data_IF_867641291089
#
_entry.id   IF_867641291089
#
_cell.length_a   1.000
_cell.length_b   1.000
_cell.length_c   1.000
_cell.angle_alpha   90.00
_cell.angle_beta   90.00
_cell.angle_gamma   90.00
#
_symmetry.space_group_name_H-M   'P 1'
#
loop_
_entity.id
_entity.type
_entity.pdbx_description
1 polymer ?
#
# COMPACT_ATOMS: atom_id res chain seq x y z
N UNK A 1 -1.68 9.49 -61.53
CA UNK A 1 -0.85 9.80 -61.32
C UNK A 1 -0.48 11.01 -60.09
N UNK A 2 -1.37 10.77 -58.75
CA UNK A 2 -1.13 11.55 -57.61
C UNK A 2 -0.87 11.07 -56.26
N UNK A 3 -0.38 9.84 -56.66
CA UNK A 3 -0.57 9.05 -55.06
C UNK A 3 0.78 8.92 -54.53
N UNK A 4 1.97 8.97 -55.38
CA UNK A 4 3.01 8.83 -54.95
C UNK A 4 3.99 10.38 -53.84
N UNK A 5 3.22 11.31 -54.10
CA UNK A 5 4.04 12.06 -53.47
C UNK A 5 3.40 12.68 -51.89
N UNK A 6 3.06 12.01 -51.49
CA UNK A 6 1.95 11.88 -50.44
C UNK A 6 3.33 10.96 -49.34
N UNK A 7 3.60 10.08 -49.63
CA UNK A 7 4.54 8.93 -49.02
C UNK A 7 5.97 9.82 -49.27
N UNK A 8 6.48 10.07 -49.96
CA UNK A 8 7.70 10.40 -49.82
C UNK A 8 7.99 11.88 -49.10
N UNK A 9 6.69 12.65 -48.98
CA UNK A 9 6.70 14.04 -47.97
C UNK A 9 6.72 13.26 -46.65
N UNK A 10 6.01 12.22 -46.11
CA UNK A 10 6.36 11.55 -45.33
C UNK A 10 7.27 11.06 -44.95
N UNK A 11 7.62 10.30 -45.72
CA UNK A 11 9.57 9.61 -45.29
C UNK A 11 10.44 11.20 -45.28
N UNK A 12 10.31 12.04 -46.04
CA UNK A 12 11.28 12.89 -45.85
C UNK A 12 10.99 13.78 -44.63
N UNK A 13 9.90 14.04 -44.06
CA UNK A 13 9.83 14.68 -42.85
C UNK A 13 10.01 13.59 -41.70
N UNK A 14 10.27 12.27 -41.62
CA UNK A 14 10.05 11.46 -41.01
C UNK A 14 11.96 11.23 -40.50
N UNK A 15 12.55 11.52 -41.76
CA UNK A 15 13.61 11.22 -41.88
C UNK A 15 14.52 12.94 -41.12
N UNK A 16 13.56 14.02 -41.39
CA UNK A 16 14.49 15.16 -40.90
C UNK A 16 13.95 15.16 -38.93
N UNK A 17 12.84 14.77 -38.64
CA UNK A 17 12.87 14.60 -36.89
C UNK A 17 13.55 13.67 -36.39
N UNK A 18 13.82 12.34 -37.51
CA UNK A 18 15.03 11.65 -36.83
C UNK A 18 16.41 12.31 -36.36
N UNK A 19 16.64 12.79 -37.91
CA UNK A 19 18.00 13.73 -37.56
C UNK A 19 17.99 14.91 -36.72
N UNK A 20 16.71 15.16 -36.72
CA UNK A 20 16.63 16.67 -35.51
C UNK A 20 16.62 15.64 -34.18
N UNK A 21 15.90 14.75 -33.53
CA UNK A 21 16.11 14.01 -32.36
C UNK A 21 17.52 13.33 -31.66
N UNK A 22 17.94 12.96 -33.10
CA UNK A 22 19.23 12.44 -32.90
C UNK A 22 20.48 13.62 -32.78
N UNK A 23 20.48 14.84 -33.54
CA UNK A 23 21.23 16.20 -32.95
C UNK A 23 20.77 16.41 -31.12
N UNK A 24 20.03 16.39 -31.12
CA UNK A 24 19.45 16.69 -29.62
C UNK A 24 20.16 15.60 -28.76
N UNK A 25 20.31 14.76 -28.76
CA UNK A 25 20.30 13.56 -28.29
C UNK A 25 22.23 13.45 -28.01
N UNK A 26 22.96 13.97 -29.61
CA UNK A 26 24.64 14.28 -29.65
C UNK A 26 24.93 15.92 -28.87
N UNK A 27 24.23 16.50 -28.68
CA UNK A 27 24.09 17.95 -27.68
C UNK A 27 24.14 17.58 -26.46
N UNK A 28 23.43 16.66 -25.89
CA UNK A 28 23.18 16.51 -24.38
C UNK A 28 24.63 15.89 -24.23
N UNK A 29 25.46 14.76 -24.72
CA UNK A 29 26.25 13.86 -24.40
C UNK A 29 27.65 15.17 -24.83
N UNK A 30 27.58 15.99 -25.13
CA UNK A 30 28.98 16.96 -25.47
C UNK A 30 28.92 17.59 -24.31
N UNK A 31 27.87 18.20 -23.48
CA UNK A 31 28.15 19.04 -22.17
C UNK A 31 28.83 18.04 -20.90
N UNK A 32 29.47 17.38 -21.20
CA UNK A 32 29.98 16.38 -20.39
C UNK A 32 31.73 16.48 -20.66
N UNK A 33 32.62 17.18 -20.78
CA UNK A 33 33.97 17.43 -20.64
C UNK A 33 34.05 18.56 -20.49
N UNK A 34 35.16 19.04 -19.04
CA UNK A 34 36.03 19.54 -18.59
C UNK A 34 35.93 21.25 -18.96
N UNK A 35 36.18 21.95 -17.61
CA UNK A 35 36.73 23.24 -17.52
C UNK A 35 37.13 22.73 -15.69
N UNK A 36 38.67 22.81 -16.01
CA UNK A 36 39.67 23.02 -15.20
C UNK A 36 40.23 24.29 -14.58
N UNK A 37 39.59 24.94 -13.66
CA UNK A 37 39.51 26.12 -13.82
C UNK A 37 40.39 26.61 -11.69
N UNK A 38 41.44 26.98 -11.50
CA UNK A 38 42.04 26.76 -10.35
C UNK A 38 41.34 28.08 -9.47
N UNK A 39 40.89 27.21 -7.70
CA UNK A 39 40.37 27.79 -6.83
C UNK A 39 39.47 27.34 -5.65
N UNK A 40 40.23 27.55 -4.91
CA UNK A 40 40.73 26.90 -3.40
C UNK A 40 38.98 26.47 -2.48
N UNK A 41 38.48 25.36 -2.68
CA UNK A 41 37.54 24.96 -1.84
C UNK A 41 37.21 23.36 -1.81
N UNK A 42 37.39 23.05 -0.25
CA UNK A 42 37.04 21.51 0.05
C UNK A 42 36.58 20.64 -1.05
N UNK A 43 37.47 19.80 -0.87
CA UNK A 43 37.25 18.05 -1.73
C UNK A 43 36.12 17.50 -0.54
N UNK A 44 34.93 17.42 -1.12
CA UNK A 44 34.91 16.23 -0.42
C UNK A 44 34.19 14.99 -1.95
N UNK A 45 35.02 14.43 -1.89
CA UNK A 45 35.14 13.14 -3.08
C UNK A 45 33.74 11.93 -2.71
N UNK A 46 32.51 12.18 -3.14
CA UNK A 46 31.70 11.51 -3.41
C UNK A 46 32.25 10.66 -4.70
N UNK A 47 32.56 9.23 -4.92
CA UNK A 47 32.62 7.98 -5.42
C UNK A 47 32.56 6.79 -5.43
N UNK A 48 31.64 6.41 -5.38
CA UNK A 48 31.26 4.59 -5.23
C UNK A 48 30.14 4.75 -4.15
N UNK A 49 29.46 3.81 -4.44
CA UNK A 49 28.08 3.46 -3.34
C UNK A 49 28.25 3.75 -1.88
N UNK A 50 27.59 4.94 -1.77
CA UNK A 50 27.50 5.02 -0.45
C UNK A 50 28.70 4.98 1.02
N UNK A 51 30.01 5.11 0.48
CA UNK A 51 31.23 4.53 1.10
C UNK A 51 31.53 3.55 1.87
N UNK A 52 31.58 2.13 1.26
CA UNK A 52 32.14 1.11 1.88
C UNK A 52 33.86 1.95 1.80
N UNK A 53 34.11 2.13 3.33
CA UNK A 53 35.63 2.79 3.14
C UNK A 53 36.26 1.55 2.74
N UNK A 54 36.95 2.04 2.02
CA UNK A 54 38.02 0.78 1.45
C UNK A 54 39.26 0.46 2.44
N UNK A 55 39.43 0.59 3.58
CA UNK A 55 40.37 0.30 4.52
C UNK A 55 40.25 -1.02 4.67
N UNK A 56 41.28 -1.90 4.10
CA UNK A 56 41.72 -3.50 4.34
C UNK A 56 41.59 -3.72 5.67
N UNK A 57 40.73 -3.82 6.66
CA UNK A 57 40.53 -4.46 7.35
C UNK A 57 40.57 -5.95 7.44
N UNK A 58 41.58 -6.49 8.25
CA UNK A 58 42.13 -7.90 8.04
C UNK A 58 40.77 -8.62 8.89
N UNK A 59 40.09 -8.26 9.20
CA UNK A 59 38.81 -9.11 10.06
C UNK A 59 37.87 -9.49 8.67
N UNK A 60 37.84 -10.96 8.01
CA UNK A 60 37.28 -11.43 7.46
C UNK A 60 35.61 -10.95 6.46
N UNK A 61 36.09 -10.20 5.54
CA UNK A 61 34.78 -10.20 4.73
C UNK A 61 33.10 -9.99 5.59
N UNK A 62 33.14 -8.92 5.85
CA UNK A 62 31.71 -8.76 6.87
C UNK A 62 30.61 -8.59 6.00
N UNK A 63 29.45 -9.24 6.29
CA UNK A 63 28.20 -8.49 5.39
C UNK A 63 27.88 -7.36 6.31
N UNK A 64 27.52 -6.36 5.30
CA UNK A 64 26.99 -4.98 5.62
C UNK A 64 25.12 -5.52 5.75
N UNK A 65 24.44 -5.21 6.17
CA UNK A 65 23.34 -5.28 5.63
C UNK A 65 22.44 -3.28 6.57
N UNK A 66 22.07 -3.02 4.91
CA UNK A 66 21.72 -1.27 5.06
C UNK A 66 20.15 -1.91 5.19
N UNK A 67 19.43 -0.84 5.87
CA UNK A 67 18.14 -0.93 6.33
C UNK A 67 17.87 0.85 5.71
N UNK A 68 16.87 0.45 4.95
CA UNK A 68 16.38 1.85 4.60
C UNK A 68 15.02 2.05 4.74
N UNK A 69 14.23 3.37 5.73
CA UNK A 69 13.21 3.55 5.80
C UNK A 69 12.73 4.85 5.72
N UNK A 70 11.48 5.55 6.33
CA UNK A 70 11.28 6.93 6.30
C UNK A 70 10.66 7.47 7.55
N UNK A 71 11.53 7.75 8.11
CA UNK A 71 11.28 8.36 9.80
C UNK A 71 9.48 9.11 9.88
N UNK A 72 9.65 9.76 8.80
CA UNK A 72 8.25 10.40 8.75
C UNK A 72 6.69 9.53 8.58
N UNK A 73 7.17 8.27 7.83
CA UNK A 73 6.22 7.10 8.35
C UNK A 73 6.61 6.00 9.35
N UNK A 74 5.59 5.95 10.12
CA UNK A 74 5.68 5.51 11.53
C UNK A 74 5.22 3.86 10.73
N UNK A 75 4.65 3.33 9.40
CA UNK A 75 4.52 2.19 9.37
C UNK A 75 5.76 1.78 7.89
N UNK A 76 6.58 2.58 7.75
CA UNK A 76 8.07 2.58 7.30
C UNK A 76 9.12 1.81 8.18
N UNK A 77 8.35 1.46 9.67
CA UNK A 77 9.99 1.31 10.46
C UNK A 77 10.43 0.02 10.77
N UNK A 78 11.51 -0.67 10.34
CA UNK A 78 11.71 -1.93 10.58
C UNK A 78 12.32 -2.56 11.88
N UNK A 79 12.78 -1.86 12.76
CA UNK A 79 13.30 -2.45 13.86
C UNK A 79 12.74 -3.77 14.15
N UNK A 80 11.73 -4.26 14.25
CA UNK A 80 10.86 -5.32 14.58
C UNK A 80 11.16 -6.11 13.43
N UNK A 81 11.04 -6.18 11.92
CA UNK A 81 11.76 -7.07 11.42
C UNK A 81 13.31 -7.69 11.56
N UNK A 82 14.24 -6.41 11.18
CA UNK A 82 15.65 -6.54 11.38
C UNK A 82 15.95 -7.31 12.60
N UNK A 83 14.77 -7.32 13.93
CA UNK A 83 15.25 -8.01 15.33
C UNK A 83 14.81 -9.43 14.69
N UNK A 84 13.69 -9.68 14.29
CA UNK A 84 13.13 -11.07 13.85
C UNK A 84 14.71 -11.80 12.84
N UNK A 85 15.12 -11.12 11.70
CA UNK A 85 15.53 -11.46 10.50
C UNK A 85 17.18 -11.81 11.56
N UNK A 86 17.26 -11.17 12.48
CA UNK A 86 18.94 -11.27 13.30
C UNK A 86 18.51 -12.58 13.77
N UNK A 87 17.21 -12.95 14.34
CA UNK A 87 16.92 -13.98 15.44
C UNK A 87 16.95 -15.35 14.75
N UNK A 88 16.39 -15.11 13.47
CA UNK A 88 16.83 -16.38 12.22
C UNK A 88 17.63 -17.36 11.49
N UNK A 89 18.37 -15.52 11.15
CA UNK A 89 19.76 -15.71 10.23
C UNK A 89 20.78 -15.48 10.92
N UNK A 90 21.71 -16.04 11.19
CA UNK A 90 22.87 -15.81 11.80
C UNK A 90 24.00 -14.81 11.49
N UNK A 91 23.71 -14.96 10.03
CA UNK A 91 24.71 -14.00 9.48
C UNK A 91 24.53 -11.97 9.76
N UNK A 92 22.78 -12.18 10.02
CA UNK A 92 22.22 -10.96 9.38
C UNK A 92 22.63 -9.94 11.41
N UNK A 93 22.77 -11.20 12.42
CA UNK A 93 23.15 -10.79 13.66
C UNK A 93 24.30 -10.62 13.47
N UNK A 94 25.53 -10.86 13.26
CA UNK A 94 26.85 -10.66 13.01
C UNK A 94 26.92 -9.75 12.31
N UNK A 95 26.58 -9.37 11.23
CA UNK A 95 26.55 -8.49 10.35
C UNK A 95 26.62 -6.45 11.06
N UNK A 96 27.38 -6.15 9.95
CA UNK A 96 27.27 -4.59 10.22
C UNK A 96 25.97 -3.78 9.98
N UNK A 97 25.39 -3.56 10.67
CA UNK A 97 23.71 -3.02 10.37
C UNK A 97 23.76 -1.08 9.99
N UNK A 98 23.16 -0.79 8.70
CA UNK A 98 23.54 0.71 8.08
C UNK A 98 22.05 1.03 8.16
N UNK A 99 21.89 1.69 9.36
CA UNK A 99 20.59 2.35 9.13
C UNK A 99 20.32 3.91 8.23
N UNK A 100 19.47 3.91 7.04
CA UNK A 100 19.12 5.18 6.52
C UNK A 100 17.79 5.31 6.21
N UNK A 101 17.76 7.01 6.22
CA UNK A 101 16.69 7.83 6.20
C UNK A 101 16.34 8.34 4.94
N UNK A 102 15.54 7.94 4.40
CA UNK A 102 15.06 8.90 3.24
C UNK A 102 15.17 10.04 3.08
N UNK A 103 14.72 10.90 4.18
CA UNK A 103 14.79 12.34 4.05
C UNK A 103 16.68 13.18 3.85
N UNK A 104 17.78 11.67 3.44
CA UNK A 104 18.80 12.36 3.51
C UNK A 104 19.03 11.87 1.58
N UNK A 105 19.18 13.40 1.12
CA UNK A 105 19.38 13.48 -0.31
C UNK A 105 20.05 12.36 -0.92
N UNK A 106 21.77 11.65 -0.17
CA UNK A 106 22.56 10.66 -1.27
C UNK A 106 21.23 9.71 -0.95
N UNK A 107 20.82 9.00 -0.09
CA UNK A 107 19.83 8.11 0.19
C UNK A 107 18.86 8.28 -1.45
N UNK A 108 18.01 9.46 -1.30
CA UNK A 108 17.11 9.49 -2.10
C UNK A 108 17.83 9.26 -3.99
N UNK A 109 19.27 9.55 -4.13
CA UNK A 109 20.15 9.38 -5.30
C UNK A 109 20.03 7.99 -4.89
N UNK A 110 20.92 7.07 -3.85
CA UNK A 110 20.62 5.73 -4.27
C UNK A 110 19.37 4.81 -4.48
N UNK A 111 18.28 5.17 -3.91
CA UNK A 111 16.85 4.89 -4.32
C UNK A 111 16.60 4.51 -5.58
N UNK A 112 16.86 5.83 -6.22
CA UNK A 112 16.42 6.47 -7.72
C UNK A 112 17.88 5.36 -8.50
N UNK A 113 18.90 5.62 -8.41
CA UNK A 113 19.82 4.91 -9.52
C UNK A 113 19.61 3.41 -9.19
N UNK A 114 18.74 3.07 -8.09
CA UNK A 114 19.08 1.54 -7.75
C UNK A 114 17.32 0.88 -8.33
N UNK A 115 16.13 1.97 -8.94
CA UNK A 115 15.45 2.05 -9.47
C UNK A 115 14.40 1.63 -7.93
N UNK A 116 14.78 1.35 -6.66
CA UNK A 116 13.91 1.23 -5.13
C UNK A 116 12.86 2.05 -5.48
N UNK A 117 11.38 1.96 -5.58
CA UNK A 117 10.62 2.96 -5.64
C UNK A 117 9.77 2.70 -3.85
N UNK A 118 9.94 1.89 -3.55
CA UNK A 118 9.33 1.76 -2.11
C UNK A 118 10.28 1.60 -0.87
N UNK A 119 9.25 1.65 0.21
CA UNK A 119 9.76 1.13 1.16
C UNK A 119 8.53 0.84 2.42
N UNK A 120 9.66 0.03 3.49
CA UNK A 120 11.37 0.02 3.99
C UNK A 120 11.65 -0.88 2.72
N UNK A 121 13.44 -0.76 2.86
CA UNK A 121 13.66 -1.65 2.26
C UNK A 121 14.85 -2.39 2.93
N UNK A 122 16.03 -3.40 2.60
CA UNK A 122 16.63 -4.19 3.28
C UNK A 122 17.97 -4.49 1.89
N UNK A 123 19.24 -4.11 2.08
CA UNK A 123 20.08 -4.32 0.81
C UNK A 123 20.96 -5.39 1.75
N UNK A 124 21.96 -6.15 0.94
CA UNK A 124 22.63 -6.88 1.62
C UNK A 124 23.73 -6.64 0.65
N UNK A 125 25.18 -6.24 1.18
CA UNK A 125 26.07 -5.74 0.31
C UNK A 125 26.50 -7.37 -0.67
N UNK A 126 26.59 -8.39 -0.03
CA UNK A 126 27.14 -9.83 -0.39
C UNK A 126 25.77 -11.00 -0.34
N UNK A 127 26.16 -11.88 -1.43
CA UNK A 127 25.42 -13.20 -0.75
C UNK A 127 26.29 -14.32 -0.15
N UNK A 128 27.92 -13.81 -0.32
CA UNK A 128 28.71 -14.47 0.40
C UNK A 128 28.71 -15.09 1.90
N UNK A 129 27.69 -15.49 2.69
CA UNK A 129 27.44 -15.52 3.96
C UNK A 129 27.18 -17.04 4.43
N UNK A 130 27.60 -17.01 5.45
CA UNK A 130 26.99 -18.90 6.05
C UNK A 130 25.54 -18.85 6.69
N UNK A 131 24.25 -19.55 5.72
CA UNK A 131 23.25 -19.94 6.06
C UNK A 131 22.63 -21.52 6.82
N UNK A 132 23.97 -21.85 6.57
CA UNK A 132 23.98 -23.48 6.66
C UNK A 132 23.35 -23.76 8.42
N UNK A 133 23.57 -23.23 8.94
CA UNK A 133 23.02 -23.56 10.36
C UNK A 133 21.74 -22.51 10.91
N UNK A 134 21.31 -22.00 10.05
CA UNK A 134 20.00 -21.04 10.32
C UNK A 134 19.15 -21.96 10.60
N UNK A 135 18.22 -20.81 10.78
CA UNK A 135 16.74 -21.85 11.60
C UNK A 135 15.77 -21.78 10.10
N UNK A 136 16.26 -22.37 9.65
CA UNK A 136 15.22 -22.37 8.10
C UNK A 136 13.93 -21.87 8.25
N UNK A 137 13.72 -20.46 8.10
CA UNK A 137 11.95 -20.02 7.39
C UNK A 137 12.12 -21.20 6.53
N UNK A 138 10.79 -22.08 6.94
CA UNK A 138 9.91 -23.16 5.67
C UNK A 138 10.62 -23.69 5.30
N UNK A 139 12.10 -24.07 5.75
CA UNK A 139 13.07 -24.62 4.55
C UNK A 139 13.36 -23.96 3.70
N UNK A 140 13.92 -22.80 3.58
CA UNK A 140 13.50 -22.05 2.46
C UNK A 140 15.18 -20.90 3.37
N UNK A 141 16.84 -20.69 2.47
CA UNK A 141 17.54 -20.07 2.25
C UNK A 141 17.23 -18.88 1.82
N UNK A 142 17.51 -17.71 2.84
CA UNK A 142 17.35 -16.11 2.47
C UNK A 142 17.93 -15.76 1.25
N UNK A 143 19.24 -16.09 1.02
CA UNK A 143 19.29 -15.91 -0.62
C UNK A 143 18.81 -16.38 -1.23
N UNK A 144 17.46 -17.01 -1.40
CA UNK A 144 16.27 -16.80 -2.86
C UNK A 144 15.68 -15.74 -2.91
N UNK A 145 15.30 -15.43 -1.53
CA UNK A 145 14.58 -13.89 -1.63
C UNK A 145 15.30 -13.11 -1.82
N UNK A 146 16.51 -12.72 -2.28
CA UNK A 146 18.06 -11.52 -2.19
C UNK A 146 18.04 -11.69 -3.99
N UNK A 147 17.39 -10.54 -4.56
CA UNK A 147 17.71 -9.94 -6.07
C UNK A 147 18.67 -9.08 -5.94
N UNK A 148 19.60 -9.54 -6.97
CA UNK A 148 20.94 -8.72 -7.23
C UNK A 148 20.63 -7.70 -8.07
N UNK A 149 21.12 -6.10 -7.51
CA UNK A 149 20.76 -5.08 -7.87
C UNK A 149 21.91 -4.85 -8.74
N UNK A 150 22.10 -3.38 -9.65
CA UNK A 150 23.12 -2.97 -10.56
C UNK A 150 24.31 -2.63 -10.58
N UNK A 151 24.14 -2.78 -8.39
CA UNK A 151 25.17 -1.84 -8.17
C UNK A 151 26.50 -2.83 -7.49
N UNK A 152 25.64 -4.47 -7.55
CA UNK A 152 26.52 -5.75 -7.68
C UNK A 152 25.90 -5.94 -5.71
N UNK A 153 24.93 -5.26 -5.32
CA UNK A 153 24.10 -5.83 -3.95
C UNK A 153 22.94 -6.33 -4.12
N UNK A 154 22.34 -6.73 -3.33
CA UNK A 154 21.61 -7.74 -3.44
C UNK A 154 20.05 -6.99 -2.19
N UNK A 155 18.89 -6.84 -2.95
CA UNK A 155 17.57 -6.07 -1.92
C UNK A 155 16.58 -7.35 -1.86
N UNK A 156 16.51 -7.61 -0.73
CA UNK A 156 15.66 -8.18 0.12
C UNK A 156 13.93 -8.16 0.18
N UNK A 157 13.21 -8.46 -0.75
CA UNK A 157 11.79 -8.16 -0.85
C UNK A 157 11.25 -8.96 0.00
N UNK A 158 10.39 -7.70 0.87
CA UNK A 158 9.70 -7.55 2.21
C UNK A 158 8.48 -6.79 2.19
N UNK A 159 7.80 -6.97 0.69
CA UNK A 159 6.27 -6.41 0.57
C UNK A 159 6.70 -5.14 1.08
N UNK A 160 7.21 -4.73 0.63
CA UNK A 160 7.37 -2.89 0.81
C UNK A 160 6.38 -2.14 -0.58
N UNK A 161 5.49 -1.44 0.38
CA UNK A 161 3.92 -1.03 -0.73
C UNK A 161 3.93 0.64 -0.06
N UNK A 162 4.99 1.36 0.50
CA UNK A 162 4.55 2.56 0.78
C UNK A 162 5.76 3.24 -0.38
N UNK A 163 5.36 3.94 -1.09
CA UNK A 163 5.92 4.99 -1.93
C UNK A 163 6.93 6.64 -1.33
N UNK A 164 7.89 6.76 -0.96
CA UNK A 164 8.31 7.99 -0.31
C UNK A 164 8.43 9.33 -1.24
N UNK A 165 8.77 8.80 -2.04
CA UNK A 165 8.61 9.88 -3.63
C UNK A 165 7.44 10.91 -3.57
N UNK A 166 6.20 10.24 -3.13
CA UNK A 166 4.94 10.55 -3.64
C UNK A 166 4.13 10.78 -2.95
N UNK A 167 4.86 10.74 -1.32
CA UNK A 167 3.93 10.77 -0.03
C UNK A 167 4.11 12.67 0.64
N UNK A 168 3.47 13.15 0.79
CA UNK A 168 3.47 14.23 1.69
C UNK A 168 4.74 14.36 2.47
N UNK A 169 4.81 15.71 3.10
CA UNK A 169 5.77 16.44 4.00
C UNK A 169 5.77 15.62 5.30
N UNK A 170 4.54 14.38 5.73
CA UNK A 170 4.12 14.33 6.99
C UNK A 170 4.85 12.69 6.65
N UNK A 171 5.05 12.30 5.63
CA UNK A 171 5.36 10.86 5.03
C UNK A 171 4.16 9.69 5.33
N UNK A 172 3.02 10.42 4.58
CA UNK A 172 1.68 9.81 4.39
C UNK A 172 1.23 9.79 3.06
N UNK A 173 1.28 8.84 2.54
CA UNK A 173 0.55 8.57 1.10
C UNK A 173 -0.87 9.37 0.97
N UNK A 174 -0.86 10.01 -0.70
CA UNK A 174 -2.21 10.92 -0.43
C UNK A 174 -2.86 10.19 -1.81
N UNK A 175 -4.20 9.88 -1.62
CA UNK A 175 -5.16 9.29 -2.19
C UNK A 175 -5.37 10.53 -3.38
N UNK A 176 -5.78 9.92 -4.68
CA UNK A 176 -6.14 10.92 -6.09
C UNK A 176 -7.85 11.25 -5.29
N UNK A 177 -7.51 12.63 -5.56
CA UNK A 177 -8.97 13.11 -5.08
C UNK A 177 -9.82 12.41 -5.99
N UNK A 178 -10.40 12.12 -6.94
CA UNK A 178 -11.28 11.39 -8.25
C UNK A 178 -11.78 10.12 -6.98
N UNK A 179 -10.45 9.22 -7.11
CA UNK A 179 -11.02 8.08 -6.35
C UNK A 179 -11.58 8.62 -4.73
N UNK A 180 -11.60 9.93 -3.88
CA UNK A 180 -12.36 9.93 -2.51
C UNK A 180 -13.41 10.33 -2.86
N UNK A 181 -13.86 10.94 -4.25
CA UNK A 181 -15.14 11.54 -4.71
C UNK A 181 -15.54 10.23 -5.01
N UNK A 182 -15.25 9.52 -5.52
CA UNK A 182 -15.68 8.10 -6.02
C UNK A 182 -16.31 6.83 -4.45
N UNK A 183 -15.34 7.01 -3.77
CA UNK A 183 -15.97 6.03 -2.28
C UNK A 183 -16.95 7.52 -2.03
N UNK A 184 -17.11 8.49 -1.59
CA UNK A 184 -18.11 9.24 -0.99
C UNK A 184 -19.54 8.86 -1.94
N UNK A 185 -19.34 8.51 -3.34
CA UNK A 185 -20.94 8.21 -4.09
C UNK A 185 -21.38 7.03 -4.02
N UNK A 186 -20.49 6.30 -3.64
CA UNK A 186 -20.56 4.57 -3.64
C UNK A 186 -20.61 3.98 -2.45
N UNK A 187 -20.26 4.38 -1.38
CA UNK A 187 -19.95 3.63 0.15
C UNK A 187 -21.09 4.28 0.68
N UNK A 188 -21.76 3.37 1.71
CA UNK A 188 -22.61 3.97 2.72
C UNK A 188 -22.00 4.50 3.27
N UNK A 189 -22.47 5.25 4.08
CA UNK A 189 -21.62 5.91 5.72
C UNK A 189 -22.48 6.07 6.99
N UNK A 190 -21.94 5.81 8.35
CA UNK A 190 -22.36 5.92 9.16
C UNK A 190 -21.98 7.55 9.78
N UNK A 191 -22.60 8.31 10.62
CA UNK A 191 -22.41 9.77 10.90
C UNK A 191 -22.01 10.71 9.40
N UNK A 192 -22.82 10.63 8.54
CA UNK A 192 -22.36 11.53 7.21
C UNK A 192 -21.53 11.07 6.49
N UNK A 193 -20.77 12.06 4.78
CA UNK A 193 -19.73 11.81 4.56
C UNK A 193 -18.75 13.09 4.16
N UNK A 194 -19.36 14.16 5.28
CA UNK A 194 -18.48 15.33 5.15
C UNK A 194 -17.62 15.95 6.35
N UNK A 195 -17.11 14.37 7.09
CA UNK A 195 -16.25 14.59 8.70
C UNK A 195 -14.76 14.75 7.76
N UNK A 196 -14.07 15.73 8.63
CA UNK A 196 -12.24 15.80 8.65
C UNK A 196 -11.91 14.25 8.40
N UNK A 197 -12.28 12.82 8.81
CA UNK A 197 -11.74 11.67 8.44
C UNK A 197 -12.64 10.73 8.28
N UNK A 198 -12.13 10.33 6.95
CA UNK A 198 -12.83 9.25 6.50
C UNK A 198 -12.21 7.99 7.08
N UNK A 199 -13.07 6.84 7.81
CA UNK A 199 -12.70 5.46 8.39
C UNK A 199 -13.05 4.40 7.27
N UNK A 200 -12.35 4.13 5.92
CA UNK A 200 -13.47 3.50 4.99
C UNK A 200 -12.86 1.67 5.76
N UNK A 201 -13.94 1.18 5.93
CA UNK A 201 -13.60 -0.23 6.46
C UNK A 201 -13.71 -1.23 4.68
N UNK A 202 -13.15 -2.02 4.49
CA UNK A 202 -13.17 -3.65 3.55
C UNK A 202 -13.20 -4.49 4.28
N UNK A 203 -14.50 -5.06 4.05
CA UNK A 203 -14.98 -6.06 4.71
C UNK A 203 -15.46 -7.25 4.36
N UNK A 204 -16.43 -8.48 4.75
CA UNK A 204 -16.53 -9.47 3.58
C UNK A 204 -17.74 -10.42 5.20
N UNK A 205 -18.90 -10.87 4.78
CA UNK A 205 -19.60 -11.20 5.91
C UNK A 205 -19.55 -12.46 6.40
N UNK A 206 -18.73 -13.86 5.26
CA UNK A 206 -17.55 -14.52 5.61
C UNK A 206 -16.86 -14.85 6.40
N UNK A 207 -16.37 -13.36 6.51
CA UNK A 207 -14.80 -13.26 6.79
C UNK A 207 -14.96 -13.67 8.75
N UNK A 208 -14.18 -14.77 9.06
CA UNK A 208 -14.31 -14.37 10.78
C UNK A 208 -13.67 -13.67 11.44
N UNK A 209 -12.96 -13.16 10.88
CA UNK A 209 -11.99 -11.38 11.77
C UNK A 209 -13.07 -10.28 11.63
N UNK A 210 -13.74 -10.29 10.52
CA UNK A 210 -14.39 -9.43 10.66
C UNK A 210 -16.05 -9.53 11.28
N UNK A 211 -16.29 -10.53 11.60
CA UNK A 211 -17.09 -10.37 12.57
C UNK A 211 -16.55 -10.38 13.99
N UNK A 212 -15.19 -11.07 14.07
CA UNK A 212 -14.75 -10.49 15.61
C UNK A 212 -14.64 -9.00 16.03
N UNK A 213 -14.22 -8.62 14.29
CA UNK A 213 -13.94 -6.72 14.72
C UNK A 213 -15.37 -6.07 15.18
N UNK A 214 -16.26 -7.18 14.54
CA UNK A 214 -17.82 -5.99 14.63
C UNK A 214 -18.26 -6.24 15.83
N UNK A 215 -18.07 -7.52 16.74
CA UNK A 215 -18.48 -7.69 17.97
C UNK A 215 -17.17 -7.57 19.13
N UNK A 216 -16.18 -6.38 18.51
CA UNK A 216 -15.28 -6.34 19.90
C UNK A 216 -15.70 -4.99 20.68
N UNK A 217 -16.73 -4.40 19.86
CA UNK A 217 -17.38 -3.06 20.68
C UNK A 217 -15.74 -1.51 20.00
N UNK A 218 -14.89 -2.51 19.58
CA UNK A 218 -14.30 -1.71 18.67
C UNK A 218 -14.81 0.25 18.10
N UNK A 219 -15.72 -0.46 16.86
CA UNK A 219 -15.96 0.67 16.27
C UNK A 219 -17.14 1.45 17.47
N UNK A 220 -17.79 0.87 18.28
CA UNK A 220 -18.97 1.74 19.22
C UNK A 220 -17.91 2.82 19.81
N UNK A 221 -16.41 2.41 20.73
CA UNK A 221 -15.46 3.10 20.96
C UNK A 221 -14.80 4.07 20.56
N UNK A 222 -14.98 3.98 19.41
CA UNK A 222 -13.96 4.96 18.09
C UNK A 222 -15.10 5.85 18.09
N UNK A 223 -16.25 5.70 17.60
CA UNK A 223 -17.29 6.68 17.29
C UNK A 223 -17.36 7.45 18.44
N UNK A 224 -17.47 6.50 19.51
CA UNK A 224 -17.75 7.24 20.93
C UNK A 224 -17.30 8.66 21.03
N UNK A 225 -15.41 8.50 20.71
CA UNK A 225 -14.77 9.59 20.52
C UNK A 225 -14.80 10.80 19.95
N UNK A 226 -14.76 9.82 18.96
CA UNK A 226 -14.05 10.87 17.70
C UNK A 226 -15.27 11.06 16.33
N UNK A 227 -16.62 10.56 16.82
CA UNK A 227 -17.74 10.61 15.67
C UNK A 227 -18.35 12.11 15.07
N UNK A 228 -17.66 12.74 15.95
CA UNK A 228 -17.90 14.52 15.22
C UNK A 228 -16.62 14.44 14.30
N UNK A 229 -16.12 14.18 14.38
CA UNK A 229 -14.80 13.89 13.41
C UNK A 229 -14.53 12.67 12.23
N UNK A 230 -15.25 11.67 12.26
CA UNK A 230 -15.25 10.56 11.78
C UNK A 230 -16.21 10.47 11.33
N UNK A 231 -16.92 9.95 9.52
CA UNK A 231 -17.18 9.62 9.16
C UNK A 231 -17.05 7.90 8.64
N UNK A 232 -17.11 7.26 9.31
CA UNK A 232 -17.15 5.37 9.02
C UNK A 232 -18.42 4.93 7.75
N UNK A 233 -17.41 4.76 6.92
CA UNK A 233 -18.01 4.08 5.23
C UNK A 233 -17.58 2.44 5.23
N UNK A 234 -18.46 1.88 4.83
CA UNK A 234 -18.05 0.90 4.43
C UNK A 234 -18.16 -0.40 2.95
N UNK A 235 -17.15 -0.48 2.74
CA UNK A 235 -17.08 -1.40 1.06
C UNK A 235 -16.53 -2.88 1.15
N UNK A 236 -17.42 -3.22 0.23
CA UNK A 236 -17.40 -4.75 -0.05
C UNK A 236 -15.69 -5.23 -0.35
N UNK A 237 -15.02 -6.13 -0.11
CA UNK A 237 -13.99 -6.95 -0.39
C UNK A 237 -14.37 -8.30 -0.47
N UNK A 238 -14.27 -8.79 -1.68
CA UNK A 238 -14.55 -10.28 -1.93
C UNK A 238 -13.01 -11.48 -1.68
N UNK A 239 -13.39 -11.64 -0.25
CA UNK A 239 -12.86 -12.97 0.02
C UNK A 239 -13.05 -14.32 -0.06
N UNK A 240 -14.18 -14.06 -0.01
CA UNK A 240 -14.99 -15.85 -0.62
C UNK A 240 -16.38 -15.19 -1.24
N UNK A 241 -16.77 -15.84 -2.68
CA UNK A 241 -17.96 -15.52 -3.27
C UNK A 241 -18.83 -15.97 -2.63
N UNK A 242 -19.97 -14.71 -3.32
CA UNK A 242 -21.04 -15.53 -2.56
C UNK A 242 -22.49 -14.10 -2.80
N UNK A 243 -23.47 -14.61 -2.78
CA UNK A 243 -24.50 -13.70 -2.91
C UNK A 243 -24.71 -12.67 -1.68
N UNK A 244 -24.17 -12.50 -0.30
CA UNK A 244 -24.31 -11.60 0.56
C UNK A 244 -24.00 -10.56 -0.15
N UNK A 245 -23.13 -10.04 -0.22
CA UNK A 245 -22.74 -8.32 -0.87
C UNK A 245 -24.22 -8.16 -1.99
N UNK A 246 -24.56 -9.19 -2.61
CA UNK A 246 -25.57 -8.69 -3.89
C UNK A 246 -26.80 -8.36 -2.63
N UNK A 247 -27.36 -9.34 -1.19
CA UNK A 247 -28.04 -8.90 -0.38
C UNK A 247 -27.92 -7.79 0.05
N UNK A 248 -26.53 -7.56 0.50
CA UNK A 248 -26.72 -6.36 1.42
C UNK A 248 -27.24 -5.04 0.50
N UNK A 249 -26.62 -5.28 -0.85
CA UNK A 249 -26.87 -3.85 -1.51
C UNK A 249 -28.44 -3.83 -1.79
N UNK A 250 -29.06 -5.01 -2.32
CA UNK A 250 -30.56 -4.88 -1.84
C UNK A 250 -31.23 -4.77 -0.58
N UNK A 251 -31.09 -5.31 0.13
CA UNK A 251 -31.24 -4.29 1.52
C UNK A 251 -31.25 -2.97 1.86
N UNK A 252 -30.08 -2.70 0.53
CA UNK A 252 -29.79 -1.16 0.89
C UNK A 252 -31.11 -0.27 0.21
N UNK A 253 -31.30 -0.80 -0.96
CA UNK A 253 -32.35 -0.59 -2.20
C UNK A 253 -33.56 -0.13 -1.06
N UNK A 254 -34.10 -1.46 -0.74
CA UNK A 254 -35.39 -1.21 -0.20
C UNK A 254 -35.40 -0.14 0.90
N UNK A 255 -34.18 0.01 2.22
CA UNK A 255 -34.09 0.76 3.69
C UNK A 255 -33.04 1.81 3.55
N UNK A 256 -32.62 1.87 2.38
CA UNK A 256 -31.76 2.49 2.54
C UNK A 256 -30.54 2.80 3.25
N UNK A 257 -29.51 2.86 3.49
CA UNK A 257 -28.19 2.97 4.24
C UNK A 257 -28.29 2.26 5.83
N UNK A 258 -29.63 2.64 6.52
CA UNK A 258 -29.94 2.28 8.08
C UNK A 258 -29.97 0.68 7.31
N UNK A 259 -31.06 0.17 6.82
CA UNK A 259 -31.19 -1.46 6.77
C UNK A 259 -29.65 -1.88 5.99
N UNK A 260 -29.01 -1.31 5.47
CA UNK A 260 -27.85 -1.84 4.83
C UNK A 260 -26.62 -2.27 6.75
N UNK A 261 -26.59 -1.12 7.39
CA UNK A 261 -25.98 -1.54 8.68
C UNK A 261 -26.87 -2.25 9.70
N UNK A 262 -27.82 -2.10 9.50
CA UNK A 262 -28.92 -3.09 10.65
C UNK A 262 -28.55 -4.65 9.91
N UNK A 263 -28.80 -4.63 8.53
CA UNK A 263 -28.41 -6.03 8.44
C UNK A 263 -27.10 -6.74 8.63
N UNK A 264 -26.01 -5.66 8.17
CA UNK A 264 -24.52 -6.30 8.46
C UNK A 264 -24.27 -6.19 10.13
N UNK A 265 -24.52 -5.42 11.00
CA UNK A 265 -24.88 -5.91 12.69
C UNK A 265 -25.44 -7.04 13.15
N UNK A 266 -26.73 -7.78 12.51
CA UNK A 266 -27.39 -8.89 12.92
C UNK A 266 -26.75 -9.90 12.14
N UNK A 267 -26.12 -9.86 10.94
CA UNK A 267 -25.32 -11.02 9.98
C UNK A 267 -24.20 -11.32 10.86
N UNK A 268 -23.11 -10.32 11.32
CA UNK A 268 -22.48 -11.03 12.56
C UNK A 268 -22.06 -11.23 13.64
N UNK A 269 -23.77 -10.77 13.70
CA UNK A 269 -24.08 -11.04 15.35
C UNK A 269 -24.81 -12.46 15.81
N UNK A 270 -25.62 -12.89 14.28
CA UNK A 270 -25.82 -13.72 14.02
C UNK A 270 -25.00 -15.27 13.57
N UNK A 271 -24.03 -15.37 12.86
CA UNK A 271 -23.31 -15.44 11.75
C UNK A 271 -24.00 -15.79 10.54
N UNK A 272 -25.15 -14.96 10.34
CA UNK A 272 -25.98 -15.10 9.04
C UNK A 272 -25.50 -14.61 7.78
N UNK A 273 -24.07 -15.62 7.31
CA UNK A 273 -23.88 -14.72 5.72
C UNK A 273 -24.06 -15.88 4.44
N UNK A 274 -25.07 -16.88 4.39
CA UNK A 274 -25.59 -17.90 3.66
C UNK A 274 -26.60 -16.92 3.10
N UNK A 275 -27.00 -17.31 2.13
CA UNK A 275 -28.50 -16.55 1.33
C UNK A 275 -29.75 -17.05 1.83
N UNK A 276 -29.89 -18.08 2.09
CA UNK A 276 -30.99 -18.23 2.81
C UNK A 276 -31.12 -17.43 4.26
N UNK A 277 -30.12 -17.61 4.92
CA UNK A 277 -30.08 -17.35 5.86
C UNK A 277 -30.36 -15.34 6.56
N UNK A 278 -29.41 -15.07 5.38
CA UNK A 278 -29.08 -13.74 4.94
C UNK A 278 -30.87 -13.41 4.65
N UNK A 279 -31.08 -13.48 3.84
CA UNK A 279 -32.45 -13.39 3.33
C UNK A 279 -33.53 -13.24 4.98
N UNK A 280 -33.88 -14.66 5.72
CA UNK A 280 -34.55 -14.63 6.44
C UNK A 280 -34.08 -13.12 7.57
N UNK A 281 -33.00 -12.61 7.80
CA UNK A 281 -32.48 -11.38 8.63
C UNK A 281 -32.96 -10.44 8.30
N UNK A 282 -32.79 -10.32 6.88
CA UNK A 282 -33.40 -8.89 5.99
C UNK A 282 -34.73 -8.88 6.01
N UNK A 283 -35.50 -9.89 6.07
CA UNK A 283 -36.66 -9.85 6.04
C UNK A 283 -37.32 -9.46 7.97
N UNK A 284 -36.84 -10.03 9.02
CA UNK A 284 -37.07 -9.41 10.36
C UNK A 284 -36.95 -8.07 10.31
N UNK A 285 -35.84 -7.97 9.21
CA UNK A 285 -35.59 -6.26 9.47
C UNK A 285 -36.69 -5.15 8.50
N UNK A 286 -37.66 -6.13 7.83
CA UNK A 286 -38.81 -5.48 6.75
C UNK A 286 -38.75 -5.35 6.03
N UNK A 287 -37.64 -6.00 5.18
CA UNK A 287 -37.21 -6.08 3.67
C UNK A 287 -38.83 -6.97 2.81
N UNK A 288 -38.99 -6.44 1.91
CA UNK A 288 -39.97 -7.60 1.16
C UNK A 288 -39.24 -8.58 0.81
N UNK A 289 -39.75 -9.84 1.04
CA UNK A 289 -39.13 -11.14 0.53
C UNK A 289 -38.80 -11.14 -1.14
N UNK A 290 -39.97 -11.36 -1.59
CA UNK A 290 -40.13 -11.09 -3.14
C UNK A 290 -39.26 -10.41 -4.18
N UNK A 291 -39.53 -8.95 -3.28
CA UNK A 291 -38.23 -7.85 -3.83
C UNK A 291 -36.69 -8.37 -3.97
N UNK A 292 -36.14 -8.46 -2.69
CA UNK A 292 -35.13 -8.65 -2.41
C UNK A 292 -34.75 -9.90 -2.89
N UNK A 293 -35.33 -10.97 -3.15
CA UNK A 293 -35.05 -12.29 -3.60
C UNK A 293 -34.79 -11.64 -5.76
N UNK A 294 -35.57 -10.84 -6.45
CA UNK A 294 -35.92 -10.66 -7.21
C UNK A 294 -34.53 -9.71 -7.75
N UNK A 295 -34.15 -8.86 -6.95
CA UNK A 295 -32.93 -7.97 -6.77
C UNK A 295 -31.22 -8.68 -6.81
N UNK A 296 -32.01 -9.79 -6.29
CA UNK A 296 -30.06 -10.57 -5.73
C UNK A 296 -30.12 -11.75 -6.73
N UNK A 297 -31.07 -12.11 -7.84
CA UNK A 297 -31.67 -12.69 -8.44
C UNK A 297 -30.84 -12.00 -10.03
N UNK A 298 -31.49 -10.63 -10.24
CA UNK A 298 -31.14 -10.01 -11.31
C UNK A 298 -29.55 -9.77 -11.37
N UNK A 299 -29.07 -9.73 -9.87
CA UNK A 299 -27.34 -9.60 -10.08
C UNK A 299 -27.04 -7.57 -10.23
N UNK A 300 -27.97 -7.27 -9.84
CA UNK A 300 -27.64 -5.87 -9.67
C UNK A 300 -26.56 -4.70 -9.63
N UNK A 301 -25.92 -5.53 -8.62
CA UNK A 301 -25.17 -4.47 -7.25
C UNK A 301 -23.54 -5.39 -7.98
N UNK A 302 -23.82 -6.48 -8.36
CA UNK A 302 -22.28 -7.23 -9.02
C UNK A 302 -20.98 -6.43 -9.35
N UNK A 303 -21.73 -5.20 -10.12
CA UNK A 303 -20.25 -4.46 -10.51
C UNK A 303 -19.83 -3.55 -9.45
N UNK A 304 -20.83 -3.07 -8.43
CA UNK A 304 -20.65 -1.79 -7.47
C UNK A 304 -19.37 -3.26 -6.98
N UNK A 305 -19.50 -4.24 -6.64
CA UNK A 305 -18.89 -5.25 -5.43
C UNK A 305 -17.81 -5.27 -5.59
N UNK A 306 -17.62 -5.53 -7.19
CA UNK A 306 -16.14 -5.93 -8.02
C UNK A 306 -15.26 -4.37 -8.12
N UNK A 307 -16.31 -3.17 -8.25
CA UNK A 307 -15.13 -1.99 -8.40
C UNK A 307 -14.85 -1.68 -7.13
N UNK A 308 -15.97 -2.09 -5.63
CA UNK A 308 -15.01 -1.31 -4.35
C UNK A 308 -13.73 -2.11 -4.01
N UNK A 309 -13.96 -3.82 -4.86
CA UNK A 309 -12.72 -4.67 -4.34
C UNK A 309 -11.34 -4.43 -5.44
N UNK A 310 -11.78 -4.39 -6.09
CA UNK A 310 -10.72 -3.76 -7.18
C UNK A 310 -9.92 -2.46 -6.61
N UNK A 311 -10.57 -1.21 -6.42
CA UNK A 311 -10.44 -0.19 -5.60
C UNK A 311 -9.33 -0.49 -4.76
N UNK A 312 -9.94 -1.35 -3.76
CA UNK A 312 -9.58 -1.17 -2.28
C UNK A 312 -7.75 -2.28 -3.03
N UNK A 313 -7.56 -2.94 -4.00
CA UNK A 313 -6.40 -3.68 -4.20
C UNK A 313 -5.53 -2.34 -4.81
N UNK A 314 -6.02 -1.46 -5.73
CA UNK A 314 -5.20 -1.02 -6.41
C UNK A 314 -4.75 0.58 -5.74
N UNK A 315 -5.83 0.90 -4.79
CA UNK A 315 -5.12 1.84 -4.27
C UNK A 315 -4.50 1.98 -3.06
N UNK A 316 -5.52 1.08 -2.03
CA UNK A 316 -4.51 0.49 -0.62
C UNK A 316 -3.67 -0.79 -0.69
N UNK A 317 -3.74 -1.39 -1.85
CA UNK A 317 -3.03 -2.72 -1.45
C UNK A 317 -3.45 -3.33 -0.24
N UNK A 318 -4.84 -3.16 -0.09
CA UNK A 318 -5.66 -4.07 0.25
C UNK A 318 -5.70 -5.59 0.12
N UNK A 319 -5.32 -7.26 0.96
CA UNK A 319 -5.38 -8.37 0.12
C UNK A 319 -5.69 -9.24 1.48
N UNK A 320 -6.61 -8.57 2.54
CA UNK A 320 -7.41 -9.44 3.42
C UNK A 320 -8.37 -8.61 4.11
N UNK A 321 -9.37 -9.05 4.82
CA UNK A 321 -10.71 -8.31 5.53
C UNK A 321 -10.12 -8.84 7.04
N UNK A 322 -10.59 -8.02 8.10
CA UNK A 322 -10.91 -6.32 7.85
C UNK A 322 -9.63 -5.51 7.37
N UNK A 323 -9.75 -4.69 6.39
CA UNK A 323 -8.58 -3.48 6.76
C UNK A 323 -9.65 -2.40 6.67
N UNK A 324 -8.93 -1.43 7.22
CA UNK A 324 -9.32 -0.07 7.44
C UNK A 324 -8.09 0.63 6.87
N UNK A 325 -8.91 1.90 6.19
CA UNK A 325 -8.20 3.02 5.52
C UNK A 325 -8.76 4.15 5.78
N UNK A 326 -7.44 4.88 6.79
CA UNK A 326 -8.22 6.48 7.40
C UNK A 326 -7.82 7.62 6.48
N UNK A 327 -8.96 8.17 5.87
CA UNK A 327 -8.20 9.15 4.46
C UNK A 327 -8.91 10.90 5.53
N UNK A 328 -7.77 11.58 5.72
CA UNK A 328 -8.23 12.91 5.59
C UNK A 328 -8.47 13.55 4.25
N UNK A 329 -10.02 14.29 4.47
CA UNK A 329 -10.75 14.61 3.52
C UNK A 329 -10.84 15.65 2.79
N UNK A 330 -9.15 16.74 3.20
CA UNK A 330 -9.21 17.48 2.65
C UNK A 330 -7.78 17.32 1.87
N UNK A 331 -7.19 17.10 2.69
CA UNK A 331 -5.52 16.59 1.87
C UNK A 331 -5.47 15.60 1.40
N UNK A 332 -6.11 14.49 1.46
CA UNK A 332 -6.02 13.08 0.46
C UNK A 332 -5.27 11.94 1.73
N UNK A 333 -4.31 12.44 2.18
CA UNK A 333 -3.08 11.94 3.25
C UNK A 333 -3.94 10.86 4.11
N UNK A 334 -3.72 9.42 3.95
CA UNK A 334 -4.07 7.73 4.21
C UNK A 334 -3.28 7.64 5.20
N UNK A 335 -4.10 6.39 6.11
CA UNK A 335 -2.87 5.14 6.43
C UNK A 335 -4.27 3.87 6.57
N UNK A 336 -3.72 2.83 5.93
CA UNK A 336 -4.04 1.31 6.09
C UNK A 336 -3.90 0.86 7.19
N UNK A 337 -4.56 0.48 8.29
CA UNK A 337 -4.68 -0.58 9.00
C UNK A 337 -4.99 -1.95 8.69
N UNK A 338 -4.43 -2.77 8.34
CA UNK A 338 -4.51 -3.99 8.15
C UNK A 338 -4.95 -5.18 9.34
N UNK A 339 -6.06 -6.21 9.17
CA UNK A 339 -6.48 -6.68 9.94
C UNK A 339 -7.38 -6.01 11.42
N UNK A 340 -7.82 -7.57 12.11
CA UNK A 340 -8.04 -6.87 13.59
C UNK A 340 -7.99 -7.99 14.68
N UNK A 341 -6.99 -8.06 15.60
CA UNK A 341 -6.64 -8.41 16.51
C UNK A 341 -7.32 -8.13 17.99
N UNK A 342 -7.59 -9.18 18.53
CA UNK A 342 -8.34 -9.24 20.29
C UNK A 342 -7.29 -8.28 21.25
N UNK A 343 -6.40 -8.77 20.93
CA UNK A 343 -5.00 -7.63 21.91
C UNK A 343 -4.75 -6.52 21.67
N UNK A 344 -4.99 -5.90 20.48
CA UNK A 344 -5.22 -4.46 20.37
C UNK A 344 -6.78 -4.00 20.16
N UNK A 345 -6.72 -3.45 21.34
CA UNK A 345 -7.48 -2.59 21.80
C UNK A 345 -8.06 -1.19 20.92
N UNK A 346 -8.88 -0.34 20.84
CA UNK A 346 -9.26 0.42 19.75
C UNK A 346 -8.17 1.41 18.97
N UNK A 347 -6.96 1.07 20.26
CA UNK A 347 -5.95 2.12 20.07
C UNK A 347 -5.08 2.19 18.57
N UNK A 348 -4.84 1.33 17.94
CA UNK A 348 -4.09 1.12 16.85
C UNK A 348 -5.32 2.21 15.26
N UNK A 349 -6.82 2.60 15.60
CA UNK A 349 -7.81 2.81 15.30
C UNK A 349 -7.78 4.29 15.46
N UNK A 350 -7.71 4.34 16.70
CA UNK A 350 -7.59 5.54 17.41
C UNK A 350 -6.32 6.66 16.75
N UNK A 351 -4.80 6.21 16.75
CA UNK A 351 -3.96 6.30 16.31
C UNK A 351 -3.73 6.51 15.17
N UNK A 352 -4.62 5.66 13.80
CA UNK A 352 -4.21 6.19 12.87
C UNK A 352 -5.31 7.25 12.57
N UNK A 353 -6.42 7.63 12.89
CA UNK A 353 -7.16 8.75 13.35
C UNK A 353 -6.14 10.04 13.53
N UNK A 354 -5.47 9.77 14.67
CA UNK A 354 -4.62 10.82 15.06
C UNK A 354 -3.69 11.33 14.16
N UNK A 355 -3.06 10.28 13.26
CA UNK A 355 -1.86 9.84 12.05
C UNK A 355 -2.49 11.17 10.96
N UNK A 356 -3.72 10.68 10.72
CA UNK A 356 -4.13 11.16 9.15
C UNK A 356 -5.14 12.87 9.80
N UNK A 357 -5.51 12.96 10.80
CA UNK A 357 -5.96 14.25 11.49
C UNK A 357 -4.98 14.90 11.07
#
# INVERSE_FOLDING_TARGET
MKKNNKIIIFCVIFCIVLAILLFFVFQKNKKIVNQTGSGSISKTTLSGGLAVDSQKDNSKNGLVVTVIEDKRNPDAKLGHYINNLKAQVKAVAEAQIKNLDFSDASVKEYLQKNNITTLPAIVFSTIDFDTSNDANVDGMDIKKFLTQMSSGEYFLDIGADYNPFTASDRGLPILDKSILEAIKKDSFFENGNDKKVIWLEYSDLSCAYCKAFHNSGVITEVLKKYGNEVSKAYNHYIVHDGKHFEILECMAEQKGEKGFFSLIENSFKNSAHEEASLIAEAVKLGADKSKLEKCVLDGTYRKKVEDQTNRGLKSFNITSTPSSVFINAETGEYRVLRGYSEDNSSLPFMDSIEIVK
#
